data_IF_717300392486
#
_entry.id   IF_717300392486
#
_cell.length_a   1.000
_cell.length_b   1.000
_cell.length_c   1.000
_cell.angle_alpha   90.00
_cell.angle_beta   90.00
_cell.angle_gamma   90.00
#
_symmetry.space_group_name_H-M   'P 1'
#
loop_
_entity.id
_entity.type
_entity.pdbx_description
1 polymer ?
#
# COMPACT_ATOMS: atom_id res chain seq x y z
N UNK A 1 -0.31 -13.77 -19.21
CA UNK A 1 0.25 -13.36 -17.52
C UNK A 1 -0.06 -14.23 -17.12
N UNK A 2 0.58 -15.12 -16.11
CA UNK A 2 -0.41 -15.72 -15.09
C UNK A 2 -0.92 -14.50 -13.85
N UNK A 3 -2.48 -14.64 -13.47
CA UNK A 3 -3.25 -14.19 -12.55
C UNK A 3 -3.37 -15.15 -11.54
N UNK A 4 -3.02 -16.31 -11.67
CA UNK A 4 -3.38 -17.73 -10.43
C UNK A 4 -3.28 -17.24 -9.33
N UNK A 5 -1.99 -16.63 -8.94
CA UNK A 5 -1.44 -15.82 -7.70
C UNK A 5 -2.49 -14.79 -6.34
N UNK A 6 -3.72 -14.26 -7.61
CA UNK A 6 -3.93 -13.62 -6.81
C UNK A 6 -5.65 -13.79 -6.85
N UNK A 7 -6.00 -14.80 -7.27
CA UNK A 7 -6.95 -15.94 -6.94
C UNK A 7 -7.55 -15.86 -5.74
N UNK A 8 -8.86 -15.07 -5.37
CA UNK A 8 -9.24 -15.51 -3.84
C UNK A 8 -8.54 -14.57 -2.93
N UNK A 9 -7.12 -14.01 -3.77
CA UNK A 9 -6.64 -12.74 -2.63
C UNK A 9 -7.37 -11.62 -3.02
N UNK A 10 -7.57 -11.38 -3.95
CA UNK A 10 -7.98 -10.06 -4.29
C UNK A 10 -8.74 -9.83 -5.77
N UNK A 11 -9.36 -8.77 -6.15
CA UNK A 11 -9.41 -8.51 -7.47
C UNK A 11 -8.90 -7.67 -8.19
N UNK A 12 -8.45 -7.69 -9.42
CA UNK A 12 -7.91 -7.18 -10.36
C UNK A 12 -8.06 -6.31 -11.83
N UNK A 13 -7.69 -5.01 -11.53
CA UNK A 13 -7.70 -4.05 -12.48
C UNK A 13 -6.70 -3.94 -13.52
N UNK A 14 -6.70 -5.13 -14.86
CA UNK A 14 -6.17 -5.38 -15.53
C UNK A 14 -6.02 -4.27 -17.04
N UNK A 15 -4.81 -3.42 -16.81
CA UNK A 15 -4.53 -2.31 -17.83
C UNK A 15 -3.84 -3.21 -18.89
N UNK A 16 -4.39 -3.55 -20.22
CA UNK A 16 -4.35 -3.96 -21.55
C UNK A 16 -3.50 -2.44 -22.12
N UNK A 17 -2.03 -2.92 -22.51
CA UNK A 17 -1.74 -1.32 -23.86
C UNK A 17 -0.44 -2.02 -24.54
N UNK A 18 -0.75 -1.26 -25.67
CA UNK A 18 0.71 -1.55 -26.51
C UNK A 18 1.93 -1.19 -25.94
N UNK A 19 1.70 -0.11 -25.44
CA UNK A 19 2.77 1.51 -25.05
C UNK A 19 2.55 2.00 -23.65
N UNK A 20 3.36 2.09 -23.07
CA UNK A 20 3.05 2.71 -21.51
C UNK A 20 3.06 4.72 -21.82
N UNK A 21 3.32 4.97 -22.65
CA UNK A 21 2.87 6.28 -23.78
C UNK A 21 1.58 6.50 -24.04
N UNK A 22 1.29 5.48 -23.78
CA UNK A 22 -0.89 6.09 -24.58
C UNK A 22 -1.09 6.48 -23.91
N UNK A 23 -1.66 7.55 -23.77
CA UNK A 23 -3.05 8.63 -23.08
C UNK A 23 -3.87 8.15 -22.00
N UNK A 24 -4.70 6.92 -22.76
CA UNK A 24 -5.85 6.02 -21.90
C UNK A 24 -5.14 5.15 -20.53
N UNK A 25 -3.88 4.53 -21.01
CA UNK A 25 -3.09 3.83 -19.98
C UNK A 25 -2.41 4.77 -18.90
N UNK A 26 -1.98 6.30 -19.49
CA UNK A 26 -1.90 7.08 -18.15
C UNK A 26 -3.09 7.53 -17.44
N UNK A 27 -3.59 7.78 -18.08
CA UNK A 27 -5.05 8.67 -17.54
C UNK A 27 -5.84 7.21 -16.41
N UNK A 28 -5.45 6.33 -16.88
CA UNK A 28 -6.51 5.38 -15.95
C UNK A 28 -5.44 4.93 -14.86
N UNK A 29 -3.97 4.93 -14.94
CA UNK A 29 -3.21 4.94 -13.99
C UNK A 29 -3.16 6.10 -12.54
N UNK A 30 -3.50 7.39 -13.49
CA UNK A 30 -3.53 8.11 -12.46
C UNK A 30 -4.80 8.63 -11.90
N UNK A 31 -5.67 8.03 -12.24
CA UNK A 31 -7.11 7.79 -11.95
C UNK A 31 -6.91 6.99 -10.47
N UNK A 32 -6.42 5.33 -10.66
CA UNK A 32 -6.22 4.60 -10.00
C UNK A 32 -5.33 5.16 -8.54
N UNK A 33 -4.52 5.65 -9.07
CA UNK A 33 -3.77 6.47 -7.57
C UNK A 33 -4.36 7.72 -6.69
N UNK A 34 -4.83 8.57 -7.91
CA UNK A 34 -6.08 9.36 -7.24
C UNK A 34 -7.12 8.47 -6.11
N UNK A 35 -7.65 7.49 -6.40
CA UNK A 35 -8.79 6.92 -5.74
C UNK A 35 -8.44 5.52 -5.12
N UNK A 36 -6.90 5.27 -4.81
CA UNK A 36 -6.63 4.10 -4.36
C UNK A 36 -6.65 3.80 -3.33
N UNK A 37 -7.62 4.40 -1.98
CA UNK A 37 -8.16 4.17 -1.25
C UNK A 37 -9.08 3.67 -1.36
N UNK A 38 -10.21 3.63 -2.01
CA UNK A 38 -11.62 3.15 -2.52
C UNK A 38 -10.94 2.05 -3.20
N UNK A 39 -10.24 1.75 -3.76
CA UNK A 39 -9.96 0.75 -4.89
C UNK A 39 -9.38 -0.41 -3.20
N UNK A 40 -8.33 -0.09 -2.72
CA UNK A 40 -7.98 -1.04 -1.50
C UNK A 40 -9.21 -1.48 -0.47
N UNK A 41 -10.03 -0.76 -0.31
CA UNK A 41 -11.03 -1.04 0.51
C UNK A 41 -11.93 -2.10 -0.32
N UNK A 42 -12.42 -2.31 -1.64
CA UNK A 42 -12.49 -3.09 -2.52
C UNK A 42 -11.89 -4.16 -2.85
N UNK A 43 -10.46 -4.37 -2.09
CA UNK A 43 -9.52 -5.29 -2.99
C UNK A 43 -9.05 -5.09 -3.94
N UNK A 44 -9.31 -4.38 -4.58
CA UNK A 44 -9.09 -4.19 -6.21
C UNK A 44 -7.45 -3.91 -6.33
N UNK A 45 -6.73 -4.79 -7.26
CA UNK A 45 -5.13 -4.63 -7.55
C UNK A 45 -4.90 -4.13 -8.56
N UNK A 46 -4.62 -2.86 -8.97
CA UNK A 46 -4.00 -2.51 -10.65
C UNK A 46 -2.92 -3.34 -11.00
N UNK A 47 -2.92 -3.33 -12.41
CA UNK A 47 -2.05 -5.08 -13.35
C UNK A 47 -1.96 -4.37 -14.35
N UNK A 48 -0.95 -4.07 -15.12
CA UNK A 48 -0.36 -3.58 -16.10
C UNK A 48 0.01 -4.68 -17.26
N UNK A 49 -0.32 -4.89 -18.30
CA UNK A 49 -0.03 -5.77 -19.41
C UNK A 49 0.33 -4.90 -20.56
N UNK A 50 1.31 -5.43 -20.78
CA UNK A 50 1.96 -4.47 -21.77
C UNK A 50 2.44 -5.51 -23.16
N UNK A 51 1.84 -5.44 -24.66
CA UNK A 51 1.99 -6.66 -25.29
C UNK A 51 1.91 -5.85 -26.39
N UNK A 52 2.71 -5.95 -27.61
CA UNK A 52 2.51 -5.44 -29.45
C UNK A 52 0.99 -5.68 -29.34
N UNK A 53 0.33 -4.89 -30.40
CA UNK A 53 -0.75 -5.28 -31.22
C UNK A 53 -2.03 -5.10 -30.14
N UNK A 54 -1.71 -5.25 -28.59
CA UNK A 54 -2.96 -4.54 -27.62
C UNK A 54 -3.75 -3.74 -28.24
N UNK A 55 -5.03 -3.51 -28.70
CA UNK A 55 -5.74 -2.42 -28.46
C UNK A 55 -5.78 -2.06 -26.63
N UNK A 56 -5.84 -0.61 -26.35
CA UNK A 56 -6.19 -0.20 -25.09
C UNK A 56 -7.27 -1.04 -24.51
N UNK A 57 -7.33 -1.64 -23.48
CA UNK A 57 -8.53 -1.60 -22.42
C UNK A 57 -8.37 -2.24 -21.26
N UNK A 58 -9.30 -2.57 -20.22
CA UNK A 58 -9.28 -2.24 -19.20
C UNK A 58 -10.53 -3.57 -18.67
N UNK A 59 -9.87 -4.50 -17.97
CA UNK A 59 -10.71 -5.94 -17.75
C UNK A 59 -10.87 -6.08 -16.16
N UNK A 60 -11.89 -5.71 -15.92
CA UNK A 60 -12.10 -5.99 -14.28
C UNK A 60 -12.03 -7.62 -13.87
N UNK A 61 -11.26 -8.41 -12.89
CA UNK A 61 -11.17 -9.91 -13.09
C UNK A 61 -11.65 -10.29 -11.36
N UNK A 62 -12.71 -10.76 -11.27
CA UNK A 62 -12.73 -10.93 -10.07
C UNK A 62 -12.49 -11.99 -8.92
N UNK A 63 -12.48 -12.33 -8.11
CA UNK A 63 -11.60 -13.19 -6.95
C UNK A 63 -11.48 -14.55 -7.57
N UNK A 64 -12.74 -14.95 -7.91
CA UNK A 64 -12.64 -16.77 -8.87
C UNK A 64 -11.54 -16.53 -10.13
N UNK A 65 -11.12 -15.41 -10.52
CA UNK A 65 -10.06 -15.13 -11.39
C UNK A 65 -11.06 -15.20 -13.08
N UNK A 66 -12.57 -14.76 -12.98
CA UNK A 66 -13.00 -14.63 -13.86
C UNK A 66 -13.16 -13.19 -14.22
N UNK A 67 -13.19 -13.09 -15.85
CA UNK A 67 -13.69 -11.55 -16.07
C UNK A 67 -14.95 -11.24 -16.61
N UNK A 68 -14.89 -10.06 -15.07
CA UNK A 68 -16.29 -9.77 -14.80
C UNK A 68 -16.90 -8.34 -15.76
N UNK A 69 -16.17 -7.70 -16.03
CA UNK A 69 -16.06 -6.70 -16.99
C UNK A 69 -14.97 -6.01 -18.11
N UNK A 70 -15.35 -5.79 -19.12
CA UNK A 70 -14.25 -5.17 -19.97
C UNK A 70 -14.36 -3.54 -20.27
N UNK A 71 -14.12 -2.58 -20.08
CA UNK A 71 -13.76 -1.09 -20.41
C UNK A 71 -12.78 -0.45 -21.76
N UNK A 72 -13.57 0.39 -22.06
CA UNK A 72 -12.40 1.29 -22.92
C UNK A 72 -12.00 2.42 -22.22
N UNK A 73 -12.17 2.38 -21.32
CA UNK A 73 -12.18 3.83 -20.29
C UNK A 73 -12.51 3.63 -18.32
N UNK A 74 -11.11 3.97 -17.86
CA UNK A 74 -11.51 3.82 -16.83
C UNK A 74 -12.39 4.97 -15.91
N UNK A 75 -13.32 4.44 -15.17
CA UNK A 75 -14.67 5.49 -14.75
C UNK A 75 -14.67 4.51 -13.24
N UNK A 76 -14.01 5.28 -12.25
CA UNK A 76 -13.64 4.82 -10.84
C UNK A 76 -15.25 4.78 -10.71
N UNK A 77 -16.33 5.28 -10.32
CA UNK A 77 -17.53 5.09 -9.70
C UNK A 77 -18.39 4.21 -10.43
N UNK A 78 -18.41 4.14 -11.69
CA UNK A 78 -18.99 2.47 -12.76
C UNK A 78 -18.66 1.25 -11.90
N UNK A 79 -17.17 1.16 -11.82
CA UNK A 79 -16.20 -0.17 -10.89
C UNK A 79 -16.73 -0.24 -9.48
N UNK A 80 -16.56 1.11 -8.74
CA UNK A 80 -17.55 0.64 -7.41
C UNK A 80 -18.99 0.42 -7.11
N UNK A 81 -19.44 0.66 -7.90
CA UNK A 81 -20.91 0.12 -8.21
C UNK A 81 -21.15 -1.10 -8.39
N UNK A 82 -20.70 -1.25 -9.76
CA UNK A 82 -20.96 -2.48 -10.32
C UNK A 82 -20.13 -3.70 -8.87
N UNK A 83 -18.77 -3.19 -8.40
CA UNK A 83 -18.28 -4.33 -7.57
C UNK A 83 -19.37 -4.44 -6.46
N UNK A 84 -19.73 -3.26 -5.95
CA UNK A 84 -20.55 -3.20 -4.47
C UNK A 84 -21.94 -3.73 -5.08
N UNK A 85 -22.13 -3.84 -6.26
CA UNK A 85 -23.47 -4.52 -6.51
C UNK A 85 -23.14 -6.49 -6.99
N UNK A 86 -22.00 -6.70 -6.94
CA UNK A 86 -21.79 -8.35 -7.08
C UNK A 86 -21.88 -8.77 -5.50
N UNK A 87 -22.52 -10.13 -5.77
CA UNK A 87 -22.65 -11.11 -4.53
C UNK A 87 -21.20 -11.78 -4.29
N UNK A 88 -21.11 -11.13 -2.61
CA UNK A 88 -19.66 -11.55 -2.18
C UNK A 88 -19.63 -13.20 -2.11
N UNK A 89 -18.78 -14.06 -2.29
CA UNK A 89 -18.35 -15.26 -2.58
C UNK A 89 -18.69 -15.27 -1.10
N UNK A 90 -19.19 -17.44 -0.89
CA UNK A 90 -19.48 -17.77 0.22
C UNK A 90 -18.23 -18.39 1.13
N UNK A 91 -17.41 -18.55 0.33
CA UNK A 91 -16.25 -18.72 0.55
C UNK A 91 -15.09 -17.62 1.51
N UNK A 92 -15.53 -16.44 0.78
CA UNK A 92 -14.96 -15.22 1.39
C UNK A 92 -16.23 -14.62 3.07
N UNK A 93 -17.19 -14.92 2.77
CA UNK A 93 -17.92 -14.71 3.98
C UNK A 93 -18.04 -15.33 4.81
N UNK A 94 -17.28 -17.02 4.77
CA UNK A 94 -17.35 -17.98 5.45
C UNK A 94 -15.56 -17.54 6.07
N UNK A 95 -15.27 -16.57 5.79
CA UNK A 95 -13.65 -16.76 6.31
C UNK A 95 -12.40 -17.30 5.93
N UNK A 96 -12.57 -18.14 5.15
CA UNK A 96 -12.19 -19.85 4.72
C UNK A 96 -10.41 -18.80 3.67
N UNK A 97 -11.13 -17.32 3.00
CA UNK A 97 -10.31 -16.53 2.26
C UNK A 97 -9.95 -15.25 3.12
N UNK A 98 -8.77 -15.06 3.27
CA UNK A 98 -8.33 -13.74 4.01
C UNK A 98 -7.59 -12.77 2.55
N UNK A 99 -8.54 -11.82 2.37
CA UNK A 99 -7.46 -10.70 1.48
C UNK A 99 -6.63 -10.01 1.43
N UNK A 100 -5.82 -10.10 0.74
CA UNK A 100 -4.52 -9.30 0.38
C UNK A 100 -4.42 -8.02 1.04
N UNK A 101 -3.56 -7.62 2.30
CA UNK A 101 -3.94 -6.20 2.85
C UNK A 101 -3.15 -5.38 1.82
N UNK A 102 -3.64 -4.52 0.44
CA UNK A 102 -3.63 -4.08 -0.15
C UNK A 102 -2.85 -2.66 0.31
N UNK A 103 -3.39 -2.21 1.32
CA UNK A 103 -2.78 -0.99 2.28
C UNK A 103 -1.80 -0.69 2.96
N UNK A 104 -1.23 -1.95 3.27
CA UNK A 104 0.28 -1.73 4.02
C UNK A 104 1.42 -1.27 3.43
N UNK A 105 1.30 -1.16 2.37
CA UNK A 105 2.27 -0.78 1.26
C UNK A 105 1.94 0.37 0.43
N UNK A 106 0.48 1.08 1.00
CA UNK A 106 0.36 2.09 0.14
C UNK A 106 0.19 3.55 0.78
N UNK A 107 1.03 4.32 0.44
CA UNK A 107 0.88 5.26 0.65
C UNK A 107 -0.34 6.61 0.16
N UNK A 108 -1.02 6.67 0.91
CA UNK A 108 -2.41 7.34 0.51
C UNK A 108 -2.57 8.73 0.59
N UNK A 109 -1.08 9.29 1.72
CA UNK A 109 -0.89 11.10 1.70
C UNK A 109 0.21 10.96 1.73
N UNK A 110 1.00 11.22 0.39
CA UNK A 110 2.23 11.55 0.15
C UNK A 110 2.63 13.03 0.16
N UNK A 111 1.65 13.67 0.12
CA UNK A 111 1.87 15.25 0.12
C UNK A 111 2.34 15.58 1.42
N UNK A 112 1.68 14.87 2.18
CA UNK A 112 2.15 14.65 4.02
C UNK A 112 2.80 13.52 4.72
N UNK A 113 3.41 12.95 3.75
CA UNK A 113 4.26 11.56 4.13
C UNK A 113 5.50 12.14 4.07
N UNK A 114 6.49 12.04 5.25
CA UNK A 114 7.41 12.21 5.43
C UNK A 114 8.46 11.24 5.10
N UNK A 115 9.24 11.61 4.05
CA UNK A 115 10.01 10.37 3.63
C UNK A 115 11.72 10.44 3.85
N UNK A 116 12.18 9.22 4.17
CA UNK A 116 13.45 9.54 4.50
C UNK A 116 13.98 9.16 6.11
N UNK A 117 12.99 9.25 6.95
CA UNK A 117 13.08 8.15 8.57
C UNK A 117 13.58 6.82 8.31
N UNK A 118 14.17 6.46 9.52
CA UNK A 118 15.21 5.35 9.52
C UNK A 118 16.04 5.04 10.58
N UNK A 119 16.89 3.99 10.92
CA UNK A 119 17.31 3.65 11.94
C UNK A 119 18.33 2.51 11.56
N UNK A 120 18.98 3.01 10.40
CA UNK A 120 20.52 2.30 9.99
C UNK A 120 21.27 2.71 11.00
N UNK A 121 21.66 3.88 11.57
CA UNK A 121 22.59 4.33 12.42
C UNK A 121 22.05 4.87 13.17
N UNK A 122 23.36 5.91 14.19
CA UNK A 122 22.60 7.00 15.40
C UNK A 122 22.37 8.16 14.71
N UNK A 123 23.24 8.75 13.91
CA UNK A 123 22.65 9.93 13.18
C UNK A 123 21.31 9.67 12.53
N UNK A 124 20.97 8.83 11.70
CA UNK A 124 19.49 8.62 11.02
C UNK A 124 18.33 8.59 12.41
N UNK A 125 18.90 7.82 13.40
CA UNK A 125 17.51 7.94 14.35
C UNK A 125 17.27 9.25 15.07
N UNK A 126 18.44 10.07 15.02
CA UNK A 126 18.15 11.26 15.38
C UNK A 126 17.53 12.54 14.84
N UNK A 127 18.22 12.39 13.14
CA UNK A 127 16.83 13.00 12.20
C UNK A 127 15.94 12.50 11.92
N UNK A 128 15.34 11.71 12.39
CA UNK A 128 13.94 10.23 12.64
C UNK A 128 13.21 11.30 13.40
N UNK A 129 13.94 11.57 14.79
CA UNK A 129 13.41 12.46 15.75
C UNK A 129 12.96 13.29 15.25
N UNK A 130 13.82 14.50 15.03
CA UNK A 130 13.71 15.64 14.72
C UNK A 130 12.84 15.69 14.09
N UNK A 131 12.88 15.23 12.83
CA UNK A 131 11.47 15.41 11.46
C UNK A 131 10.33 14.83 12.25
N UNK A 132 10.02 13.93 13.76
CA UNK A 132 8.68 13.33 13.36
C UNK A 132 8.80 15.09 14.70
N UNK A 133 9.39 16.17 15.00
CA UNK A 133 8.76 16.46 16.50
C UNK A 133 7.77 17.72 16.45
N UNK A 134 7.13 18.00 15.25
CA UNK A 134 6.27 18.67 15.13
C UNK A 134 4.87 17.97 14.76
N UNK A 135 5.25 16.65 14.58
CA UNK A 135 3.75 15.86 14.85
C UNK A 135 2.82 15.70 15.96
N UNK A 136 1.99 15.06 16.05
CA UNK A 136 1.54 14.89 17.21
C UNK A 136 1.76 13.87 18.09
N UNK A 137 1.92 13.86 19.28
CA UNK A 137 2.82 12.74 19.95
C UNK A 137 2.13 11.12 20.03
N UNK A 138 0.87 10.81 20.12
CA UNK A 138 0.64 9.90 19.53
C UNK A 138 1.69 9.21 18.23
N UNK A 139 1.74 10.24 16.93
CA UNK A 139 2.21 9.99 15.78
C UNK A 139 3.80 9.96 16.02
N UNK A 140 4.52 10.24 16.80
CA UNK A 140 5.85 10.49 17.62
C UNK A 140 6.15 9.44 17.85
N UNK A 141 5.24 8.83 18.88
CA UNK A 141 5.39 7.21 19.84
C UNK A 141 5.09 5.87 18.73
N UNK A 142 3.89 6.22 17.85
CA UNK A 142 3.71 5.20 16.78
C UNK A 142 5.53 4.94 15.58
N UNK A 143 5.93 5.86 15.56
CA UNK A 143 7.10 6.52 14.38
C UNK A 143 7.73 5.50 15.26
N UNK A 144 8.30 6.43 16.67
CA UNK A 144 9.63 5.51 17.10
C UNK A 144 9.17 4.32 17.72
N UNK A 145 8.45 3.56 17.79
CA UNK A 145 7.84 1.93 18.18
C UNK A 145 8.17 1.74 17.27
N UNK A 146 7.43 1.83 15.61
CA UNK A 146 7.52 0.87 14.90
C UNK A 146 9.24 1.21 14.19
N UNK A 147 10.27 2.22 14.02
CA UNK A 147 11.38 1.94 14.24
C UNK A 147 12.10 1.32 15.07
N UNK A 148 11.84 1.61 16.11
CA UNK A 148 12.37 0.64 17.38
C UNK A 148 12.59 -0.99 17.42
N UNK A 149 11.05 -1.57 16.89
CA UNK A 149 10.99 -2.66 16.81
C UNK A 149 11.20 -3.38 15.54
N UNK A 150 11.61 -2.39 14.64
CA UNK A 150 12.40 -3.07 13.25
C UNK A 150 13.60 -3.27 13.39
N UNK A 151 14.51 -2.12 14.22
CA UNK A 151 15.90 -2.13 14.62
C UNK A 151 16.63 -3.40 15.04
N UNK A 152 15.34 -4.02 16.11
CA UNK A 152 15.52 -4.83 17.20
C UNK A 152 15.79 -5.76 16.57
N UNK A 153 14.51 -6.29 15.19
CA UNK A 153 14.24 -7.42 14.56
C UNK A 153 15.03 -7.60 13.44
N UNK A 154 15.83 -6.97 13.42
CA UNK A 154 16.81 -6.49 11.46
C UNK A 154 17.43 -7.88 11.01
N UNK A 155 17.33 -8.64 10.10
CA UNK A 155 17.70 -9.76 10.17
C UNK A 155 19.68 -9.82 9.90
N UNK A 156 19.95 -8.79 9.52
CA UNK A 156 21.25 -8.06 9.40
C UNK A 156 21.36 -6.83 10.41
N UNK A 157 21.62 -7.48 11.89
CA UNK A 157 21.52 -5.98 12.71
C UNK A 157 23.04 -5.92 12.81
N UNK A 158 23.34 -4.71 12.82
CA UNK A 158 24.47 -4.13 13.00
C UNK A 158 24.65 -2.77 14.29
N UNK A 159 26.26 -2.65 15.02
CA UNK A 159 26.64 -2.29 16.27
C UNK A 159 25.73 -1.09 15.51
N UNK A 160 26.01 -0.20 14.43
CA UNK A 160 25.45 1.22 14.38
C UNK A 160 23.83 1.36 14.57
N UNK A 161 22.95 0.32 13.95
CA UNK A 161 21.83 0.39 14.83
C UNK A 161 21.30 -0.35 15.75
N UNK A 162 22.67 -0.45 16.57
CA UNK A 162 22.53 -0.73 18.46
C UNK A 162 22.29 0.59 18.94
N UNK A 163 23.31 1.68 18.07
CA UNK A 163 23.65 2.93 18.88
C UNK A 163 21.86 3.72 18.33
N UNK A 164 21.54 3.32 17.36
CA UNK A 164 19.71 3.97 16.83
C UNK A 164 19.23 3.37 17.59
N UNK A 165 19.03 2.42 17.77
CA UNK A 165 18.20 1.62 19.19
C UNK A 165 18.00 2.10 20.32
N UNK A 166 19.68 2.78 21.27
CA UNK A 166 19.55 3.42 22.33
C UNK A 166 19.09 4.87 22.21
N UNK A 167 19.01 5.23 20.91
CA UNK A 167 18.66 6.74 21.13
C UNK A 167 16.89 7.03 21.22
N UNK A 168 16.18 5.80 20.26
CA UNK A 168 14.94 5.57 20.74
C UNK A 168 14.29 4.88 21.50
N UNK A 169 15.34 4.32 22.40
CA UNK A 169 14.98 3.54 23.81
C UNK A 169 14.61 5.03 24.66
N UNK A 170 15.82 5.70 24.85
CA UNK A 170 16.22 6.77 25.35
C UNK A 170 14.79 7.83 25.20
N UNK A 171 14.60 7.83 24.19
CA UNK A 171 13.21 9.14 24.00
C UNK A 171 12.12 8.50 24.49
N UNK A 172 11.57 7.35 24.47
CA UNK A 172 10.51 6.54 24.91
C UNK A 172 10.55 6.40 25.89
N UNK A 173 11.50 6.30 26.69
CA UNK A 173 11.89 6.52 28.41
C UNK A 173 11.66 8.02 28.96
N UNK A 174 11.94 9.15 28.03
CA UNK A 174 11.76 10.10 28.38
C UNK A 174 10.12 10.82 28.28
N UNK A 175 9.67 10.34 27.14
CA UNK A 175 8.43 10.57 26.79
C UNK A 175 7.38 9.67 28.02
N UNK A 176 8.41 8.62 28.43
CA UNK A 176 7.00 7.86 29.97
C UNK A 176 7.05 8.61 30.53
N UNK A 177 8.05 9.62 30.90
CA UNK A 177 8.54 9.80 32.63
C UNK A 177 7.94 11.57 32.10
N UNK A 178 7.56 12.04 31.07
CA UNK A 178 6.98 13.52 30.94
C UNK A 178 5.21 12.99 31.55
N UNK A 179 4.81 11.90 30.47
CA UNK A 179 3.41 11.59 31.14
C UNK A 179 2.46 11.06 32.27
N UNK A 180 3.78 10.72 33.46
CA UNK A 180 3.98 10.93 34.45
C UNK A 180 3.34 11.70 35.51
#
# INVERSE_FOLDING_TARGET
>A
MDLTKYKWKCRILLLNTTCYRDSNYKRSKELYQEYIKEFHKRHVKLISNRKKGLKFSIKLIGYDGTLKKEFDTLVPKDIFELIDSMPMSNELKSGKIQPLNLSLYSDYKPETTLKGLGFKDKEKAIYTLDAIKGRDTKYQVNVVSTMLGRAKKHPNKTSDMDDAIMVFEKWLLDYKKSKN
#
